data_IF_371043911322
#
_entry.id   IF_371043911322
#
_cell.length_a   1.000
_cell.length_b   1.000
_cell.length_c   1.000
_cell.angle_alpha   90.00
_cell.angle_beta   90.00
_cell.angle_gamma   90.00
#
_symmetry.space_group_name_H-M   'P 1'
#
loop_
_entity.id
_entity.type
_entity.pdbx_description
1 polymer ?
#
# COMPACT_ATOMS: atom_id res chain seq x y z
N UNK A 1 5.07 10.09 -5.03
CA UNK A 1 3.96 10.21 -5.80
C UNK A 1 2.82 10.16 -5.65
N UNK A 2 1.31 10.91 -5.54
CA UNK A 2 0.31 10.54 -5.64
C UNK A 2 -0.25 9.48 -6.01
N UNK A 3 -1.67 8.88 -5.39
CA UNK A 3 -2.01 7.76 -6.20
C UNK A 3 -2.68 8.54 -7.62
N UNK A 4 -3.61 9.22 -7.02
CA UNK A 4 -4.54 9.92 -8.47
C UNK A 4 -3.73 10.44 -9.86
N UNK A 5 -2.46 10.72 -9.40
CA UNK A 5 -1.07 10.95 -10.11
C UNK A 5 -1.02 10.15 -10.90
N UNK A 6 -0.54 8.92 -10.47
CA UNK A 6 -0.30 7.19 -10.96
C UNK A 6 -1.20 6.82 -11.90
N UNK A 7 -2.81 6.90 -11.15
CA UNK A 7 -3.88 6.15 -11.72
C UNK A 7 -4.02 6.93 -12.78
N UNK A 8 -3.66 8.51 -13.31
CA UNK A 8 -4.27 9.41 -14.28
C UNK A 8 -3.06 9.58 -15.41
N UNK A 9 -2.25 9.19 -15.16
CA UNK A 9 -0.89 9.25 -15.73
C UNK A 9 -0.76 8.05 -16.86
N UNK A 10 -1.40 8.07 -18.12
CA UNK A 10 -0.98 6.91 -18.87
C UNK A 10 0.28 7.00 -19.66
N UNK A 11 1.52 7.68 -18.93
CA UNK A 11 2.64 8.12 -19.36
C UNK A 11 3.83 6.90 -18.06
N UNK A 12 2.84 6.72 -17.23
CA UNK A 12 3.75 6.01 -16.06
C UNK A 12 3.57 4.99 -16.37
N UNK A 13 4.89 4.17 -16.89
CA UNK A 13 5.49 3.03 -17.55
C UNK A 13 5.06 1.73 -16.27
N UNK A 14 4.14 0.82 -16.59
CA UNK A 14 4.36 -0.34 -15.57
C UNK A 14 5.87 -1.24 -15.89
N UNK A 15 6.28 -1.72 -15.02
CA UNK A 15 7.48 -1.35 -14.46
C UNK A 15 8.45 -0.68 -13.96
N UNK A 16 7.95 0.72 -13.61
CA UNK A 16 8.99 1.67 -12.96
C UNK A 16 8.72 1.31 -11.92
N UNK A 17 9.87 1.46 -10.94
CA UNK A 17 10.22 1.40 -9.56
C UNK A 17 9.70 3.25 -9.26
N UNK A 18 8.97 3.90 -8.33
CA UNK A 18 8.54 4.40 -8.05
C UNK A 18 8.09 4.33 -6.49
N UNK A 19 8.18 5.60 -5.68
CA UNK A 19 7.67 6.18 -4.11
C UNK A 19 5.76 6.56 -4.12
N UNK A 20 5.22 5.42 -3.45
CA UNK A 20 3.61 6.00 -3.28
C UNK A 20 3.65 6.32 -1.59
N UNK A 21 2.96 7.29 -2.03
CA UNK A 21 2.32 8.08 -0.52
C UNK A 21 0.61 7.88 -0.73
N UNK A 22 0.57 7.39 0.59
CA UNK A 22 -1.28 7.35 0.90
C UNK A 22 -1.25 6.65 2.07
N UNK A 23 -2.97 6.27 2.46
CA UNK A 23 -3.17 5.53 3.75
C UNK A 23 -2.90 4.25 3.22
N UNK A 24 -2.40 3.46 3.92
CA UNK A 24 -2.08 1.88 3.67
C UNK A 24 -3.48 1.38 4.79
N UNK A 25 -4.20 0.21 3.61
CA UNK A 25 -5.19 -0.27 4.53
C UNK A 25 -4.69 -1.70 4.57
N UNK A 26 -4.95 -2.61 5.08
CA UNK A 26 -4.80 -3.88 5.50
C UNK A 26 -6.32 -4.51 5.46
N UNK A 27 -6.83 -5.31 5.24
CA UNK A 27 -8.30 -6.06 4.72
C UNK A 27 -7.89 -7.61 4.65
N UNK A 28 -8.63 -8.06 5.73
CA UNK A 28 -7.38 -9.21 5.87
C UNK A 28 -6.44 -9.55 5.74
N UNK A 29 -5.89 -10.40 4.32
CA UNK A 29 -4.59 -10.31 3.73
C UNK A 29 -4.13 -9.86 2.62
N UNK A 30 -4.75 -8.63 2.29
CA UNK A 30 -5.01 -7.65 0.75
C UNK A 30 -4.46 -6.29 1.45
N UNK A 31 -3.31 -6.37 1.06
CA UNK A 31 -2.84 -4.79 1.63
C UNK A 31 -2.96 -4.03 -0.08
N UNK A 32 -3.47 -2.55 0.28
CA UNK A 32 -3.52 -1.58 -0.82
C UNK A 32 -3.54 -0.36 -0.17
N UNK A 33 -3.05 0.46 -1.07
CA UNK A 33 -2.79 2.17 -0.82
C UNK A 33 -4.07 2.61 -1.60
N UNK A 34 -4.49 4.15 -0.58
CA UNK A 34 -5.55 5.04 -1.08
C UNK A 34 -5.64 6.22 -0.93
N UNK A 35 -5.73 7.09 -1.61
CA UNK A 35 -5.66 8.36 -1.78
C UNK A 35 -5.43 9.23 -0.61
N UNK A 36 -6.83 8.71 0.28
CA UNK A 36 -7.30 9.36 1.07
C UNK A 36 -7.98 8.54 2.41
N UNK A 37 -8.55 8.32 3.52
CA UNK A 37 -8.84 7.86 4.41
C UNK A 37 -10.37 7.45 3.96
N UNK A 38 -10.99 8.83 3.53
CA UNK A 38 -12.67 8.70 2.42
C UNK A 38 -12.45 7.22 1.74
N UNK A 39 -11.51 7.31 0.58
CA UNK A 39 -11.58 6.40 -0.18
C UNK A 39 -11.22 4.67 0.00
N UNK A 40 -11.43 4.41 1.11
CA UNK A 40 -10.65 3.19 1.21
C UNK A 40 -11.39 2.04 1.22
N UNK A 41 -12.65 1.94 0.51
CA UNK A 41 -13.85 0.74 0.33
C UNK A 41 -13.30 0.73 -1.32
N UNK A 42 -12.85 2.15 -1.55
CA UNK A 42 -12.83 2.36 -3.44
C UNK A 42 -11.78 1.71 -3.72
N UNK A 43 -11.40 0.39 -4.00
CA UNK A 43 -10.54 -0.40 -4.64
C UNK A 43 -10.11 0.59 -6.47
N UNK A 44 -11.03 0.09 -6.74
CA UNK A 44 -11.35 0.62 -7.89
C UNK A 44 -10.06 2.35 -8.47
N UNK A 45 -10.08 3.04 -7.49
CA UNK A 45 -8.49 3.98 -7.20
C UNK A 45 -7.75 3.77 -6.40
N UNK A 46 -7.43 2.23 -5.52
CA UNK A 46 -6.38 1.79 -4.89
C UNK A 46 -5.12 1.40 -5.82
N UNK A 47 -4.13 1.15 -4.86
CA UNK A 47 -2.80 0.49 -5.61
C UNK A 47 -2.65 -0.76 -4.52
N UNK A 48 -3.11 -2.00 -5.32
CA UNK A 48 -2.55 -2.70 -4.34
C UNK A 48 -1.42 -3.23 -4.21
N UNK A 49 -0.81 -4.33 -2.64
CA UNK A 49 0.62 -3.70 -2.25
C UNK A 49 0.72 -5.76 -2.50
N UNK A 50 1.19 -6.04 -3.71
CA UNK A 50 1.65 -7.47 -3.94
C UNK A 50 2.63 -7.91 -3.40
N UNK A 51 2.72 -8.30 -2.39
CA UNK A 51 3.89 -9.16 -1.32
C UNK A 51 3.42 -9.74 -0.49
N UNK A 52 4.01 -11.07 -0.64
CA UNK A 52 3.66 -12.63 -0.01
C UNK A 52 3.73 -12.59 1.66
N UNK A 53 4.74 -11.93 2.57
CA UNK A 53 4.45 -11.60 3.50
C UNK A 53 4.15 -10.62 4.12
N UNK A 54 3.47 -9.85 3.73
CA UNK A 54 3.32 -8.45 3.98
C UNK A 54 2.22 -8.43 5.48
N UNK A 55 1.23 -9.05 5.51
CA UNK A 55 0.60 -9.28 6.86
C UNK A 55 1.25 -9.66 8.23
N UNK A 56 2.21 -10.64 8.02
CA UNK A 56 3.31 -11.34 8.85
C UNK A 56 3.61 -10.23 9.45
N UNK A 57 4.58 -9.47 8.41
CA UNK A 57 5.93 -8.69 8.41
C UNK A 57 5.14 -7.59 9.54
N UNK A 58 3.50 -7.11 9.48
CA UNK A 58 2.65 -5.87 9.45
C UNK A 58 3.07 -6.52 11.04
N UNK A 59 2.57 -7.26 11.13
CA UNK A 59 2.19 -8.07 12.66
C UNK A 59 2.94 -8.02 13.61
N UNK A 60 4.02 -8.14 12.70
CA UNK A 60 5.40 -8.87 13.85
C UNK A 60 6.29 -7.06 14.26
N UNK A 61 6.13 -6.12 12.98
CA UNK A 61 6.63 -4.81 13.41
C UNK A 61 5.75 -3.37 14.07
N UNK A 62 4.57 -3.74 13.54
CA UNK A 62 3.77 -2.36 14.10
C UNK A 62 2.35 -3.33 14.90
N UNK A 63 2.23 -2.71 15.58
CA UNK A 63 1.17 -2.65 16.38
C UNK A 63 -0.13 -3.22 16.20
N UNK A 64 -0.80 -4.37 16.28
CA UNK A 64 -1.98 -4.40 15.21
C UNK A 64 -3.07 -3.64 16.17
N UNK A 65 -3.96 -3.13 14.86
CA UNK A 65 -5.07 -2.49 15.16
C UNK A 65 -6.17 -3.63 15.21
N UNK A 66 -6.63 -3.93 16.46
CA UNK A 66 -7.56 -5.56 16.42
C UNK A 66 -8.94 -4.44 16.63
N UNK A 67 -10.25 -5.32 16.18
CA UNK A 67 -11.21 -5.44 16.49
C UNK A 67 -12.33 -4.96 14.98
N UNK A 68 -11.87 -4.82 14.21
CA UNK A 68 -12.70 -5.16 12.55
C UNK A 68 -12.34 -5.14 11.66
N UNK A 69 -12.44 -5.44 10.22
CA UNK A 69 -12.12 -6.15 8.84
C UNK A 69 -10.64 -5.66 8.54
N UNK A 70 -10.53 -4.51 8.68
CA UNK A 70 -9.30 -3.68 8.13
C UNK A 70 -8.93 -3.61 9.45
N UNK A 71 -7.02 -4.29 9.48
CA UNK A 71 -6.11 -4.38 10.64
C UNK A 71 -5.26 -3.27 10.56
N UNK A 72 -5.37 -2.64 9.67
CA UNK A 72 -4.56 -1.34 9.75
C UNK A 72 -5.10 -0.14 8.71
N UNK A 73 -4.74 1.06 9.05
CA UNK A 73 -5.93 2.34 8.37
C UNK A 73 -4.98 3.00 8.87
N UNK A 74 -3.46 3.45 8.04
CA UNK A 74 -2.35 4.43 8.31
C UNK A 74 -1.91 4.96 7.27
N UNK A 75 -0.95 6.28 7.67
CA UNK A 75 -0.50 6.81 6.57
C UNK A 75 0.68 5.98 6.53
N UNK A 76 0.83 6.32 4.89
CA UNK A 76 2.21 5.11 4.64
C UNK A 76 3.04 5.70 3.26
N UNK A 77 4.15 5.28 3.27
CA UNK A 77 5.38 5.48 2.68
C UNK A 77 5.38 4.13 1.78
N UNK A 78 5.41 4.01 0.13
CA UNK A 78 5.96 2.57 -0.50
C UNK A 78 6.73 2.30 -1.35
N UNK A 79 7.49 2.40 -1.59
CA UNK A 79 8.68 2.28 -2.32
C UNK A 79 8.65 0.83 -3.13
N UNK A 80 8.07 0.33 -4.58
CA UNK A 80 8.05 -0.40 -5.15
C UNK A 80 8.05 -0.49 -7.00
N UNK A 81 8.03 -1.66 -7.06
CA UNK A 81 7.63 -1.00 -9.39
C UNK A 81 6.37 -1.59 -9.40
N UNK A 82 6.09 -0.90 -9.96
CA UNK A 82 4.38 -0.62 -10.39
C UNK A 82 3.95 -1.98 -11.54
N UNK A 83 3.09 -2.73 -11.50
CA UNK A 83 2.15 -3.40 -12.59
C UNK A 83 1.04 -3.12 -12.53
N UNK A 84 0.02 -4.42 -13.78
CA UNK A 84 -1.05 -4.43 -13.73
C UNK A 84 -1.61 -5.37 -12.71
N UNK A 85 -2.69 -5.11 -11.95
CA UNK A 85 -2.74 -5.87 -10.62
C UNK A 85 -3.28 -7.29 -11.74
N UNK A 86 -3.18 -8.67 -11.20
CA UNK A 86 -3.66 -9.45 -11.38
C UNK A 86 -5.11 -9.90 -10.81
N UNK A 87 -5.65 -9.09 -9.59
CA UNK A 87 -6.66 -8.55 -9.04
C UNK A 87 -7.84 -8.35 -9.79
N UNK A 88 -8.93 -8.50 -10.25
CA UNK A 88 -9.60 -7.05 -10.82
C UNK A 88 -10.30 -6.11 -10.47
N UNK A 89 -9.86 -6.40 -8.73
CA UNK A 89 -10.68 -4.88 -8.07
C UNK A 89 -9.89 -3.49 -8.18
N UNK A 90 -8.74 -4.09 -8.24
CA UNK A 90 -7.73 -2.87 -8.45
C UNK A 90 -6.98 -3.00 -9.60
N UNK A 91 -7.06 -1.68 -10.34
CA UNK A 91 -6.07 -1.74 -11.61
C UNK A 91 -4.80 -1.97 -11.82
N UNK A 92 -4.24 -1.50 -10.44
CA UNK A 92 -2.78 -1.11 -11.05
C UNK A 92 -2.18 -1.86 -9.27
N UNK A 93 -0.63 -3.06 -9.01
CA UNK A 93 -0.36 -2.83 -8.21
C UNK A 93 1.21 -2.82 -7.59
N UNK A 94 2.05 -2.53 -7.29
CA UNK A 94 3.34 -2.46 -6.62
C UNK A 94 3.78 -3.92 -5.85
N UNK A 95 4.72 -4.61 -7.20
CA UNK A 95 5.42 -5.32 -6.30
C UNK A 95 6.74 -5.03 -5.96
N UNK A 96 7.65 -5.93 -6.06
CA UNK A 96 9.36 -5.78 -5.83
C UNK A 96 9.47 -4.42 -4.72
N UNK A 97 8.59 -5.06 -3.47
CA UNK A 97 8.95 -3.95 -2.66
C UNK A 97 10.49 -3.95 -1.84
N UNK A 98 10.51 -2.46 -2.16
CA UNK A 98 11.93 -1.76 -1.54
C UNK A 98 12.06 -1.49 -0.18
N UNK A 99 11.00 -0.66 0.28
CA UNK A 99 10.58 -0.11 1.44
C UNK A 99 9.46 0.00 1.73
N UNK A 100 9.00 0.04 2.86
CA UNK A 100 7.55 0.14 3.72
C UNK A 100 7.69 0.85 4.93
N UNK A 101 6.96 2.02 4.95
CA UNK A 101 6.95 2.42 6.47
C UNK A 101 5.66 3.12 6.29
N UNK A 102 4.89 2.46 7.71
CA UNK A 102 3.59 3.21 8.43
C UNK A 102 4.22 4.19 9.56
N UNK A 103 3.01 5.39 9.05
CA UNK A 103 2.85 5.84 10.39
C UNK A 103 1.79 5.91 11.09
N UNK A 104 1.74 5.56 12.59
CA UNK A 104 0.63 5.06 13.56
C UNK A 104 0.55 5.89 14.83
N UNK A 105 -0.16 6.88 14.77
CA UNK A 105 -0.56 7.85 16.03
C UNK A 105 1.07 8.33 16.00
N UNK A 106 1.77 8.98 14.54
CA UNK A 106 2.64 10.08 14.96
C UNK A 106 3.99 8.96 14.99
N UNK A 107 3.74 7.53 14.89
CA UNK A 107 5.15 6.98 15.27
C UNK A 107 5.61 6.26 14.13
N UNK A 108 6.91 6.43 13.58
CA UNK A 108 7.11 5.45 12.04
C UNK A 108 7.14 4.29 12.64
N UNK A 109 7.00 3.41 11.71
CA UNK A 109 7.31 1.55 11.87
C UNK A 109 7.90 1.58 10.25
N UNK A 110 9.07 1.38 10.50
CA UNK A 110 9.65 0.55 9.03
C UNK A 110 9.90 -0.52 8.69
N UNK A 111 8.38 -1.12 8.39
CA UNK A 111 8.29 -2.22 7.84
C UNK A 111 9.15 -3.60 6.97
N UNK A 112 9.66 -2.39 6.04
CA UNK A 112 10.60 -3.30 5.09
C UNK A 112 11.53 -1.95 4.91
N UNK A 113 13.11 -2.30 5.93
CA UNK A 113 13.85 -1.24 5.80
C UNK A 113 14.34 -0.95 4.43
N UNK A 114 14.46 0.52 3.48
CA UNK A 114 15.45 0.65 2.62
C UNK A 114 16.79 0.00 2.58
N UNK A 115 17.09 -1.03 1.86
CA UNK A 115 18.65 -1.73 1.75
C UNK A 115 19.02 -0.87 1.18
#
# INVERSE_FOLDING_TARGET
MKISEILSDKNVATGTKLTVQGIFVLEGDTGYLVQSKENFRDKSCAIMVDFRELKELLFSTVPPYGGSVYSYFNDAVITGTLMQSSNIDFPLALINIVELTLYVSEEEFRVIPST
#
